data_IF_281051715412
#
_entry.id   IF_281051715412
#
_cell.length_a   1.000
_cell.length_b   1.000
_cell.length_c   1.000
_cell.angle_alpha   90.00
_cell.angle_beta   90.00
_cell.angle_gamma   90.00
#
_symmetry.space_group_name_H-M   'P 1'
#
loop_
_entity.id
_entity.type
_entity.pdbx_description
1 polymer ?
#
# COMPACT_ATOMS: atom_id res chain seq x y z
N UNK A 1 -30.07 -24.77 17.67
CA UNK A 1 -29.52 -24.41 16.35
C UNK A 1 -29.60 -22.60 16.96
N UNK A 2 -29.10 -21.56 17.09
CA UNK A 2 -27.81 -21.47 16.87
C UNK A 2 -27.69 -19.67 17.32
N UNK A 3 -26.30 -19.50 16.84
CA UNK A 3 -25.57 -18.24 17.03
C UNK A 3 -25.88 -17.14 18.09
N UNK A 4 -25.09 -17.26 19.09
CA UNK A 4 -24.66 -15.89 19.75
C UNK A 4 -23.73 -14.69 19.07
N UNK A 5 -24.65 -13.81 18.72
CA UNK A 5 -23.75 -12.59 18.33
C UNK A 5 -22.93 -11.95 19.23
N UNK A 6 -21.50 -12.04 18.55
CA UNK A 6 -20.74 -11.51 19.61
C UNK A 6 -20.23 -10.30 18.70
N UNK A 7 -20.94 -9.20 19.57
CA UNK A 7 -19.98 -7.92 19.52
C UNK A 7 -18.33 -7.49 20.15
N UNK A 8 -18.20 -7.43 19.06
CA UNK A 8 -17.49 -6.87 19.11
C UNK A 8 -16.35 -5.42 19.88
N UNK A 9 -15.85 -5.10 20.91
CA UNK A 9 -15.94 -3.59 21.63
C UNK A 9 -14.79 -2.97 20.66
N UNK A 10 -15.50 -1.44 20.54
CA UNK A 10 -14.60 -0.63 19.91
C UNK A 10 -13.30 -0.70 20.05
N UNK A 11 -12.14 -0.57 18.83
CA UNK A 11 -10.54 -0.55 19.13
C UNK A 11 -10.43 0.55 20.37
N UNK A 12 -9.59 0.44 20.96
CA UNK A 12 -8.96 1.65 21.94
C UNK A 12 -8.23 3.04 21.12
N UNK A 13 -9.02 4.22 21.34
CA UNK A 13 -8.10 5.44 20.91
C UNK A 13 -6.91 5.32 20.98
N UNK A 14 -6.06 4.69 20.01
CA UNK A 14 -4.84 4.84 20.00
C UNK A 14 -4.17 6.45 19.83
N UNK A 15 -3.07 6.72 20.90
CA UNK A 15 -2.35 7.75 20.90
C UNK A 15 -2.10 8.60 18.92
N UNK A 16 -1.95 9.60 18.81
CA UNK A 16 -1.58 10.17 17.61
C UNK A 16 -0.50 9.48 17.03
N UNK A 17 -0.36 8.63 16.08
CA UNK A 17 0.56 8.07 15.06
C UNK A 17 2.15 8.68 15.15
N UNK A 18 1.66 9.80 14.87
CA UNK A 18 2.77 10.91 14.38
C UNK A 18 4.25 10.84 15.51
N UNK A 19 3.84 10.18 16.62
CA UNK A 19 4.59 10.04 17.63
C UNK A 19 5.36 8.85 18.19
N UNK A 20 5.16 7.67 17.13
CA UNK A 20 5.92 6.63 17.62
C UNK A 20 7.06 6.47 16.37
N UNK A 21 7.73 7.17 16.20
CA UNK A 21 8.88 7.34 15.16
C UNK A 21 10.28 7.31 16.22
N UNK A 22 10.39 6.26 16.74
CA UNK A 22 11.54 5.68 17.54
C UNK A 22 13.18 6.60 16.97
N UNK A 23 13.47 7.00 17.36
CA UNK A 23 14.73 7.77 16.20
C UNK A 23 15.76 7.05 16.11
N UNK A 24 15.08 6.46 15.15
CA UNK A 24 16.37 4.93 13.86
C UNK A 24 17.61 6.34 13.23
N UNK A 25 18.60 5.67 13.04
CA UNK A 25 19.67 5.49 12.05
C UNK A 25 18.55 5.88 10.91
N UNK A 26 19.02 7.47 9.65
CA UNK A 26 18.54 8.03 9.05
C UNK A 26 18.33 6.42 7.89
N UNK A 27 16.63 5.75 7.71
CA UNK A 27 16.44 4.51 7.03
C UNK A 27 16.57 4.66 5.58
N UNK A 28 16.98 5.89 4.70
CA UNK A 28 17.27 5.96 3.43
C UNK A 28 18.53 5.58 3.12
N UNK A 29 19.53 6.54 3.58
CA UNK A 29 21.05 5.97 3.70
C UNK A 29 21.73 4.61 4.12
N UNK A 30 21.37 3.57 5.04
CA UNK A 30 21.09 2.19 4.96
C UNK A 30 20.43 1.45 4.53
N UNK A 31 19.25 1.64 3.60
CA UNK A 31 18.11 1.15 3.13
C UNK A 31 18.73 1.05 0.93
N UNK A 32 19.98 2.20 0.93
CA UNK A 32 20.11 2.48 -0.31
C UNK A 32 21.40 1.71 -0.16
N UNK A 33 22.24 1.94 0.81
CA UNK A 33 23.36 1.19 0.78
C UNK A 33 23.09 -0.71 0.92
N UNK A 34 22.04 -0.96 1.57
CA UNK A 34 21.88 -2.38 1.50
C UNK A 34 22.01 -2.70 0.74
N UNK A 35 20.61 -2.10 -0.49
CA UNK A 35 20.17 -2.59 -1.71
C UNK A 35 21.45 -2.45 -2.77
N UNK A 36 22.50 -1.38 -2.42
CA UNK A 36 23.99 -1.45 -3.27
C UNK A 36 24.12 -2.79 -3.17
N UNK A 37 24.45 -3.96 -1.86
CA UNK A 37 25.27 -5.07 -1.39
C UNK A 37 24.17 -5.98 -2.19
N UNK A 38 22.93 -5.94 -2.16
CA UNK A 38 21.60 -6.61 -1.90
C UNK A 38 20.98 -6.66 -3.47
N UNK A 39 21.04 -6.35 -5.02
CA UNK A 39 20.39 -5.49 -5.71
C UNK A 39 19.18 -6.18 -6.08
N UNK A 40 19.13 -7.60 -5.71
CA UNK A 40 17.43 -8.00 -5.90
C UNK A 40 17.12 -7.91 -4.65
N UNK A 41 17.58 -7.61 -3.39
CA UNK A 41 16.71 -7.99 -1.78
C UNK A 41 15.51 -6.91 -2.57
N UNK A 42 14.52 -7.36 -1.74
CA UNK A 42 13.11 -6.42 -1.81
C UNK A 42 13.11 -6.13 -0.38
N UNK A 43 12.42 -4.89 -0.53
CA UNK A 43 11.99 -3.79 0.73
C UNK A 43 11.93 -4.41 2.37
N UNK A 44 11.34 -5.76 1.80
CA UNK A 44 10.83 -5.85 3.02
C UNK A 44 12.13 -7.11 3.93
N UNK A 45 13.33 -7.76 2.98
CA UNK A 45 13.89 -7.76 3.38
C UNK A 45 15.15 -7.14 3.66
N UNK A 46 15.44 -5.87 2.82
CA UNK A 46 16.54 -4.97 3.22
C UNK A 46 15.86 -4.38 4.99
N UNK A 47 14.47 -4.11 5.01
CA UNK A 47 13.40 -3.60 6.07
C UNK A 47 14.20 -4.35 7.31
N UNK A 48 14.14 -6.00 7.42
CA UNK A 48 14.37 -6.37 8.23
C UNK A 48 16.07 -6.32 8.70
N UNK A 49 16.96 -6.45 7.62
CA UNK A 49 18.24 -6.07 8.15
C UNK A 49 18.48 -4.72 8.32
N UNK A 50 18.23 -3.80 7.89
CA UNK A 50 18.36 -2.40 8.63
C UNK A 50 17.55 -1.71 9.85
N UNK A 51 16.54 -2.76 10.36
CA UNK A 51 15.78 -2.51 11.18
C UNK A 51 15.00 -1.29 11.36
N UNK A 52 14.25 -1.25 9.74
CA UNK A 52 13.17 -0.07 9.73
C UNK A 52 11.76 -0.58 9.57
N UNK A 53 10.89 0.02 9.06
CA UNK A 53 9.51 -0.49 8.15
C UNK A 53 9.70 -1.03 7.10
N UNK A 54 8.57 -1.85 6.30
CA UNK A 54 8.46 -2.30 4.93
C UNK A 54 8.36 -0.64 4.11
N UNK A 55 7.11 0.10 4.78
CA UNK A 55 7.21 1.02 4.45
C UNK A 55 8.17 2.16 4.53
N UNK A 56 8.91 2.19 5.55
CA UNK A 56 10.13 2.97 5.16
C UNK A 56 11.52 2.14 4.11
N UNK A 57 11.05 1.31 4.59
CA UNK A 57 12.07 0.77 3.35
C UNK A 57 11.79 1.31 1.76
N UNK A 58 10.64 0.78 1.50
CA UNK A 58 9.56 1.21 0.60
C UNK A 58 9.64 3.08 0.04
N UNK A 59 9.34 3.81 0.57
CA UNK A 59 9.54 5.55 0.39
C UNK A 59 10.94 5.61 0.16
N UNK A 60 11.79 4.81 1.07
CA UNK A 60 13.54 5.49 0.58
C UNK A 60 14.01 4.83 -0.86
N UNK A 61 13.01 3.81 -1.25
CA UNK A 61 13.36 2.89 -2.48
C UNK A 61 13.05 3.98 -3.89
N UNK A 62 11.83 4.69 -3.48
CA UNK A 62 11.55 5.49 -4.28
C UNK A 62 11.77 6.90 -4.48
N UNK A 63 11.20 7.16 -6.04
CA UNK A 63 11.93 8.59 -6.29
C UNK A 63 10.54 9.54 -5.73
N UNK A 64 9.26 9.47 -6.01
CA UNK A 64 8.48 10.40 -6.13
C UNK A 64 7.42 9.55 -4.42
N UNK A 65 7.33 10.29 -3.15
CA UNK A 65 6.63 9.65 -2.10
C UNK A 65 5.65 10.59 -1.57
N UNK A 66 4.52 10.11 -1.68
CA UNK A 66 3.30 10.69 -0.64
C UNK A 66 2.99 9.73 0.09
N UNK A 67 2.91 10.71 1.51
CA UNK A 67 2.21 9.76 2.41
C UNK A 67 0.88 10.42 3.01
N UNK A 68 -0.13 9.56 2.36
CA UNK A 68 -1.29 10.14 2.76
C UNK A 68 -2.08 9.75 3.89
N UNK A 69 -3.11 10.12 4.78
CA UNK A 69 -3.70 9.96 5.85
C UNK A 69 -4.87 8.45 5.95
N UNK A 70 -4.77 7.92 6.56
CA UNK A 70 -6.04 7.02 6.35
C UNK A 70 -7.20 7.26 5.97
N UNK A 71 -7.57 8.55 6.41
CA UNK A 71 -8.47 9.32 6.23
C UNK A 71 -9.18 9.42 4.56
N UNK A 72 -7.63 9.48 3.56
CA UNK A 72 -8.27 9.70 2.32
C UNK A 72 -8.44 8.51 1.72
N UNK A 73 -8.44 7.02 2.36
CA UNK A 73 -8.97 5.75 1.61
C UNK A 73 -10.02 5.90 0.41
N UNK A 74 -11.48 6.38 0.93
CA UNK A 74 -12.19 6.64 0.12
C UNK A 74 -11.84 6.87 -1.06
N UNK A 75 -10.97 8.53 -0.92
CA UNK A 75 -10.89 9.29 -2.74
C UNK A 75 -10.20 8.38 -3.09
N UNK A 76 -8.80 7.62 -2.25
CA UNK A 76 -7.93 6.70 -3.50
C UNK A 76 -8.26 5.97 -3.78
N UNK A 77 -9.46 5.16 -3.22
CA UNK A 77 -10.28 3.90 -3.76
C UNK A 77 -11.33 4.54 -5.01
N UNK A 78 -11.78 5.79 -4.98
CA UNK A 78 -12.41 6.13 -5.89
C UNK A 78 -11.76 6.56 -7.01
N UNK A 79 -10.23 7.28 -6.98
CA UNK A 79 -9.64 6.96 -8.14
C UNK A 79 -9.13 5.97 -8.75
N UNK A 80 -8.94 5.00 -7.97
CA UNK A 80 -7.97 3.20 -8.37
C UNK A 80 -9.89 2.87 -9.43
N UNK A 81 -10.75 3.19 -9.04
CA UNK A 81 -12.23 2.56 -9.84
C UNK A 81 -12.67 3.26 -10.73
N UNK A 82 -12.17 4.64 -11.14
CA UNK A 82 -12.25 5.00 -12.11
C UNK A 82 -10.94 4.81 -13.21
N UNK A 83 -10.34 3.66 -12.82
CA UNK A 83 -9.25 2.61 -14.17
C UNK A 83 -10.09 1.69 -14.80
N UNK A 84 -10.00 1.68 -15.78
CA UNK A 84 -10.76 0.48 -16.88
C UNK A 84 -9.82 -0.97 -16.02
N UNK A 85 -8.98 -1.09 -15.65
CA UNK A 85 -8.07 -2.69 -14.63
C UNK A 85 -6.89 -1.78 -13.38
N UNK A 86 -7.04 -2.42 -12.90
CA UNK A 86 -6.07 -2.52 -11.81
C UNK A 86 -5.35 -3.74 -11.65
N UNK A 87 -3.80 -3.66 -11.27
CA UNK A 87 -3.13 -4.67 -10.68
C UNK A 87 -3.23 -4.72 -9.51
N UNK A 88 -3.58 -5.79 -8.75
CA UNK A 88 -3.60 -5.79 -7.52
C UNK A 88 -2.48 -6.59 -6.87
N UNK A 89 -1.18 -6.48 -5.90
CA UNK A 89 -0.24 -7.20 -5.52
C UNK A 89 -0.25 -7.33 -3.69
N UNK A 90 -1.14 -8.49 -3.26
CA UNK A 90 -1.12 -8.71 -2.15
C UNK A 90 -0.15 -9.83 -2.09
N UNK A 91 0.33 -10.18 -0.52
CA UNK A 91 1.24 -10.78 0.08
C UNK A 91 1.11 -11.02 1.34
N UNK A 92 2.38 -12.07 1.87
CA UNK A 92 2.65 -12.52 3.13
C UNK A 92 4.31 -13.01 2.69
N UNK A 93 4.67 -13.75 3.68
CA UNK A 93 5.96 -13.93 3.97
C UNK A 93 6.60 -14.82 2.42
N UNK A 94 5.56 -16.06 2.65
CA UNK A 94 5.85 -17.06 1.86
C UNK A 94 4.86 -17.04 0.65
N UNK A 95 4.50 -16.25 0.22
CA UNK A 95 3.12 -16.25 -1.25
C UNK A 95 3.16 -14.67 -1.70
N UNK A 96 3.00 -14.42 -3.10
CA UNK A 96 2.30 -13.09 -3.74
C UNK A 96 1.50 -13.49 -4.65
N UNK A 97 0.50 -12.45 -4.63
CA UNK A 97 -0.85 -12.86 -5.75
C UNK A 97 -0.93 -11.29 -6.28
N UNK A 98 -0.50 -11.65 -7.59
CA UNK A 98 -1.05 -10.42 -8.71
C UNK A 98 -1.98 -10.38 -9.49
N UNK A 99 -3.30 -10.18 -9.28
CA UNK A 99 -4.49 -10.26 -9.65
C UNK A 99 -4.82 -8.65 -10.47
N UNK A 100 -5.02 -9.07 -11.56
CA UNK A 100 -5.52 -7.84 -12.24
C UNK A 100 -7.12 -7.60 -12.49
N UNK A 101 -7.65 -6.72 -12.07
CA UNK A 101 -9.25 -6.53 -11.78
C UNK A 101 -9.66 -4.97 -12.68
N UNK A 102 -11.21 -5.43 -12.88
CA UNK A 102 -11.40 -4.07 -13.33
C UNK A 102 -11.86 -3.02 -12.61
N UNK A 103 -11.55 -1.93 -12.30
CA UNK A 103 -11.41 -1.29 -11.50
C UNK A 103 -13.00 -1.22 -11.00
N UNK A 104 -14.06 -0.26 -11.96
CA UNK A 104 -15.36 -0.39 -11.55
C UNK A 104 -16.20 -1.24 -11.07
N UNK A 105 -15.54 -2.60 -10.38
CA UNK A 105 -16.92 -3.24 -9.93
C UNK A 105 -16.50 -3.85 -8.73
N UNK A 106 -15.52 -3.15 -7.84
CA UNK A 106 -15.68 -3.28 -6.38
C UNK A 106 -16.45 -2.46 -5.64
N UNK A 107 -16.80 -3.25 -4.67
CA UNK A 107 -17.61 -3.16 -3.71
C UNK A 107 -16.97 -3.09 -1.80
N UNK A 108 -17.27 -2.18 -1.47
CA UNK A 108 -16.44 -1.59 -0.11
C UNK A 108 -17.94 -2.04 0.94
N UNK A 109 -17.69 -3.10 1.77
CA UNK A 109 -18.75 -3.49 2.97
C UNK A 109 -17.97 -3.35 4.65
N UNK A 110 -17.72 -2.19 4.97
CA UNK A 110 -17.58 -1.99 5.93
C UNK A 110 -15.83 -1.67 5.82
N UNK A 111 -15.32 -2.52 6.61
CA UNK A 111 -13.53 -2.95 5.84
C UNK A 111 -13.15 -3.60 5.36
N UNK A 112 -14.22 -4.30 4.17
CA UNK A 112 -13.56 -4.77 3.68
C UNK A 112 -13.89 -4.53 2.21
N UNK A 113 -12.88 -4.58 1.26
CA UNK A 113 -13.08 -4.03 -0.55
C UNK A 113 -13.17 -5.56 -1.26
N UNK A 114 -14.07 -5.78 -2.19
CA UNK A 114 -14.37 -6.88 -2.44
C UNK A 114 -14.48 -7.14 -3.92
N UNK A 115 -13.81 -7.72 -4.87
CA UNK A 115 -14.09 -8.30 -6.13
C UNK A 115 -14.38 -9.75 -6.17
N UNK A 116 -15.62 -9.89 -6.58
CA UNK A 116 -16.37 -10.77 -6.82
C UNK A 116 -16.71 -11.20 -7.99
N UNK A 117 -16.03 -11.97 -9.06
CA UNK A 117 -15.71 -12.97 -10.62
C UNK A 117 -15.67 -13.82 -10.34
N UNK A 118 -16.54 -13.91 -11.50
CA UNK A 118 -16.64 -15.99 -11.42
C UNK A 118 -15.33 -16.94 -11.86
N UNK A 119 -14.33 -16.07 -12.35
CA UNK A 119 -12.78 -16.44 -12.39
C UNK A 119 -12.19 -16.45 -10.93
N UNK A 120 -12.12 -15.93 -10.22
CA UNK A 120 -11.55 -15.14 -8.73
C UNK A 120 -12.38 -14.48 -7.91
N UNK A 121 -11.98 -14.81 -6.53
CA UNK A 121 -12.18 -13.36 -5.78
C UNK A 121 -11.12 -12.90 -4.97
N UNK A 122 -11.74 -11.67 -4.78
CA UNK A 122 -10.56 -11.09 -4.11
C UNK A 122 -11.09 -10.45 -2.96
N UNK A 123 -10.88 -10.53 -1.53
CA UNK A 123 -11.02 -9.58 -0.46
C UNK A 123 -10.18 -9.04 0.05
N UNK A 124 -10.19 -7.81 0.36
CA UNK A 124 -9.26 -7.14 1.18
C UNK A 124 -9.83 -6.13 2.12
N UNK A 125 -9.18 -6.51 3.44
CA UNK A 125 -9.61 -5.49 4.84
C UNK A 125 -9.08 -4.44 4.65
N UNK A 126 -9.39 -3.65 3.78
CA UNK A 126 -8.35 -2.46 3.55
C UNK A 126 -8.64 -1.57 4.86
N UNK A 127 -9.92 -1.63 5.65
CA UNK A 127 -10.07 -0.76 7.14
C UNK A 127 -8.37 -1.15 8.22
N UNK A 128 -7.71 -1.89 7.75
CA UNK A 128 -6.50 -1.89 8.37
C UNK A 128 -5.36 -1.10 8.02
N UNK A 129 -5.61 -0.18 7.42
CA UNK A 129 -4.61 0.67 6.59
C UNK A 129 -4.75 1.84 7.70
N UNK A 130 -3.40 2.68 7.96
CA UNK A 130 -3.24 3.66 9.06
C UNK A 130 -2.44 4.60 7.82
N UNK A 131 -2.05 4.20 7.06
CA UNK A 131 -1.45 5.22 6.20
C UNK A 131 -1.28 4.69 4.59
N UNK A 132 -1.45 5.36 3.72
CA UNK A 132 -1.18 5.00 2.15
C UNK A 132 -0.10 5.71 1.73
N UNK A 133 1.18 4.88 1.45
CA UNK A 133 2.08 5.68 0.64
C UNK A 133 1.79 5.29 -0.94
N UNK A 134 1.76 6.52 -1.28
CA UNK A 134 1.27 6.77 -3.14
C UNK A 134 2.83 7.05 -3.58
N UNK A 135 3.52 5.95 -4.53
CA UNK A 135 4.62 5.57 -4.79
C UNK A 135 5.45 5.79 -6.24
N UNK A 136 6.50 6.91 -6.72
CA UNK A 136 6.68 6.12 -8.33
C UNK A 136 8.08 5.94 -8.10
N UNK A 137 8.42 4.80 -8.53
CA UNK A 137 9.79 4.12 -8.91
C UNK A 137 10.20 3.98 -10.70
N UNK A 138 11.27 3.79 -10.74
CA UNK A 138 11.81 2.90 -12.13
C UNK A 138 12.01 1.69 -12.00
N UNK A 139 11.24 1.47 -13.17
CA UNK A 139 10.97 -0.07 -13.35
C UNK A 139 11.38 -0.34 -14.62
N UNK A 140 11.53 -1.86 -15.21
CA UNK A 140 12.40 -2.34 -16.10
C UNK A 140 11.34 -1.57 -17.25
N UNK A 141 10.01 -1.65 -17.40
CA UNK A 141 9.79 -1.00 -18.42
C UNK A 141 9.07 0.54 -18.57
N UNK A 142 9.70 1.49 -17.91
CA UNK A 142 9.67 2.93 -17.31
C UNK A 142 9.07 2.26 -15.72
N UNK A 143 8.53 4.09 -16.25
CA UNK A 143 8.02 4.42 -14.56
C UNK A 143 6.75 3.36 -14.27
N UNK A 144 6.66 3.12 -12.56
CA UNK A 144 6.07 2.50 -12.14
C UNK A 144 4.96 3.36 -10.86
N UNK A 145 3.61 3.15 -11.09
CA UNK A 145 3.10 4.23 -9.80
C UNK A 145 2.48 3.68 -9.40
N UNK A 146 2.34 3.52 -7.81
CA UNK A 146 1.31 2.66 -7.28
C UNK A 146 0.59 3.33 -5.45
N UNK A 147 -0.07 2.56 -5.28
CA UNK A 147 -0.84 3.17 -4.20
C UNK A 147 -0.74 1.77 -3.00
N UNK A 148 -0.16 2.02 -2.15
CA UNK A 148 0.52 0.83 -1.22
C UNK A 148 -0.64 0.99 0.30
N UNK A 149 -1.30 0.08 0.47
CA UNK A 149 -1.69 0.42 1.96
C UNK A 149 -0.85 -0.24 3.03
N UNK A 150 -0.42 0.58 3.97
CA UNK A 150 0.46 0.13 5.43
C UNK A 150 -0.19 0.12 6.57
N UNK A 151 0.02 -0.86 6.74
CA UNK A 151 -0.81 -1.29 8.80
C UNK A 151 0.03 -0.83 9.93
N UNK A 152 -0.57 -0.95 11.20
CA UNK A 152 0.21 0.00 12.58
C UNK A 152 1.70 -0.50 12.46
N UNK A 153 1.93 -1.74 11.67
CA UNK A 153 3.49 -2.31 12.03
C UNK A 153 4.24 -1.56 10.70
N UNK A 154 3.54 -1.07 9.82
CA UNK A 154 4.40 -0.35 9.06
C UNK A 154 4.67 -1.63 7.82
N UNK A 155 4.06 -2.32 7.92
CA UNK A 155 3.76 -3.65 6.90
C UNK A 155 2.78 -2.97 5.59
N UNK A 156 3.26 -3.21 4.37
CA UNK A 156 2.71 -2.84 3.64
C UNK A 156 1.78 -4.06 2.69
N UNK A 157 0.57 -4.40 2.97
CA UNK A 157 0.12 -5.57 2.80
C UNK A 157 -0.82 -5.83 1.71
N UNK A 158 -0.94 -4.40 0.85
CA UNK A 158 -1.68 -4.47 -0.35
C UNK A 158 -1.06 -3.43 -1.32
N UNK A 159 -1.13 -3.62 -2.38
CA UNK A 159 -0.52 -2.65 -3.57
C UNK A 159 -1.70 -2.53 -4.82
N UNK A 160 -2.03 -0.94 -5.22
CA UNK A 160 -2.64 -0.77 -6.43
C UNK A 160 -1.39 -0.47 -7.48
N UNK A 161 -1.65 -0.86 -8.56
CA UNK A 161 -0.55 -0.57 -9.89
C UNK A 161 -1.34 0.15 -10.95
N UNK A 162 -0.70 1.21 -10.88
CA UNK A 162 -1.22 1.99 -12.42
C UNK A 162 -0.56 1.64 -13.63
N UNK A 163 -0.55 0.50 -14.14
CA UNK A 163 -0.13 -0.06 -15.22
C UNK A 163 0.23 0.14 -16.70
N UNK A 164 -0.50 1.33 -16.85
CA UNK A 164 -0.83 2.33 -18.36
C UNK A 164 -0.48 3.83 -18.05
N UNK A 165 0.28 4.14 -19.52
CA UNK A 165 0.09 5.36 -19.09
C UNK A 165 -0.96 6.44 -19.00
N UNK A 166 -1.77 6.02 -19.54
CA UNK A 166 -3.34 6.75 -18.85
C UNK A 166 -3.15 6.51 -17.57
N UNK A 167 -3.18 5.58 -16.89
CA UNK A 167 -3.75 5.73 -15.27
C UNK A 167 -2.52 6.21 -14.60
N UNK A 168 -1.08 6.24 -14.93
CA UNK A 168 0.07 6.75 -14.71
C UNK A 168 0.21 8.05 -14.78
N UNK A 169 -0.70 8.61 -15.78
CA UNK A 169 -0.87 9.99 -16.12
C UNK A 169 -2.03 10.17 -14.70
N UNK A 170 -3.54 9.56 -14.47
CA UNK A 170 -4.02 9.58 -13.87
C UNK A 170 -3.65 9.99 -11.84
N UNK A 171 -2.60 9.06 -11.83
CA UNK A 171 -1.99 8.61 -10.36
C UNK A 171 -1.56 9.97 -9.95
N UNK A 172 -0.50 10.39 -11.57
CA UNK A 172 0.13 11.29 -10.94
C UNK A 172 -0.43 12.87 -10.69
N UNK A 173 -1.55 13.00 -11.31
CA UNK A 173 -2.40 14.17 -11.65
C UNK A 173 -3.05 14.35 -9.98
N UNK A 174 -3.23 12.77 -9.17
CA UNK A 174 -3.79 13.04 -7.97
C UNK A 174 -2.82 13.40 -7.03
N UNK A 175 -2.07 12.83 -7.22
CA UNK A 175 -1.08 12.91 -5.81
C UNK A 175 -0.45 14.09 -5.80
N UNK A 176 -0.42 14.69 -7.15
CA UNK A 176 -0.05 16.42 -7.10
C UNK A 176 -1.01 17.52 -6.39
N UNK A 177 -2.07 16.37 -5.69
CA UNK A 177 -2.97 17.53 -5.05
C UNK A 177 -2.58 17.39 -3.10
N UNK A 178 -1.30 16.61 -3.05
CA UNK A 178 -0.85 16.43 -1.71
C UNK A 178 0.27 16.71 -1.70
N UNK A 179 1.26 16.91 -0.38
CA UNK A 179 2.37 17.55 -0.45
C UNK A 179 3.25 16.31 -0.19
N UNK A 180 4.42 16.04 -1.25
CA UNK A 180 5.81 15.41 -1.20
C UNK A 180 6.05 15.40 0.27
N UNK A 181 6.39 14.43 0.98
CA UNK A 181 7.56 14.83 2.16
C UNK A 181 8.72 14.15 2.00
#
# INVERSE_FOLDING_TARGET
>A
MGASGRCFPPAPKSMPWRQRRIKAMNPVSAVKAYLADHPRARAIDIAAAVGCTEADALAALSEGVWRLEAGLLDEVLAEIFGWARVMVLVRNQNGVAEVTVPGGLASRRGDWLNWIDPAYNLHLRVGATVEILALTRPGKNGLTCSFNLVDEGGRVFCRFYARTPATQKRFLSFVQNYPTT
#
